data_IF_647535869592
#
_entry.id   IF_647535869592
#
_cell.length_a   1.000
_cell.length_b   1.000
_cell.length_c   1.000
_cell.angle_alpha   90.00
_cell.angle_beta   90.00
_cell.angle_gamma   90.00
#
_symmetry.space_group_name_H-M   'P 1'
#
loop_
_entity.id
_entity.type
_entity.pdbx_description
1 polymer ?
#
# COMPACT_ATOMS: atom_id res chain seq x y z
N UNK A 1 -2.06 -0.10 -13.64
CA UNK A 1 -1.63 1.28 -13.04
C UNK A 1 -1.95 1.86 -14.38
N UNK A 2 -2.46 3.18 -13.49
CA UNK A 2 -3.33 4.11 -14.25
C UNK A 2 -1.92 5.59 -14.75
N UNK A 3 -2.11 5.79 -15.66
CA UNK A 3 -1.47 7.45 -15.77
C UNK A 3 -2.26 8.31 -15.15
N UNK A 4 -1.16 9.61 -14.86
CA UNK A 4 -2.01 10.73 -14.93
C UNK A 4 -3.18 11.11 -15.50
N UNK A 5 -3.58 10.87 -16.45
CA UNK A 5 -4.52 10.85 -17.06
C UNK A 5 -6.07 9.98 -17.45
N UNK A 6 -5.78 8.65 -16.14
CA UNK A 6 -6.55 7.80 -16.01
C UNK A 6 -7.11 6.92 -16.80
N UNK A 7 -5.50 6.56 -17.72
CA UNK A 7 -5.62 5.62 -18.77
C UNK A 7 -4.87 4.77 -18.15
N UNK A 8 -5.42 3.51 -18.68
CA UNK A 8 -4.82 2.08 -18.67
C UNK A 8 -3.44 1.73 -19.10
N UNK A 9 -2.14 1.81 -18.82
CA UNK A 9 -1.32 1.94 -18.91
C UNK A 9 -1.01 0.35 -19.82
N UNK A 10 -0.98 -0.05 -21.15
CA UNK A 10 -0.90 -1.04 -21.88
C UNK A 10 0.97 -1.55 -21.98
N UNK A 11 1.38 -2.40 -21.26
CA UNK A 11 2.42 -2.77 -21.19
C UNK A 11 3.03 -3.58 -22.38
N UNK A 12 4.53 -3.04 -22.32
CA UNK A 12 5.41 -3.76 -23.68
C UNK A 12 5.35 -5.05 -22.91
N UNK A 13 6.15 -6.43 -24.10
CA UNK A 13 5.77 -7.72 -23.66
C UNK A 13 7.41 -8.08 -22.55
N UNK A 14 8.39 -7.14 -22.58
CA UNK A 14 9.25 -6.66 -21.76
C UNK A 14 8.75 -6.57 -20.34
N UNK A 15 7.69 -5.15 -20.11
CA UNK A 15 7.46 -5.25 -18.66
C UNK A 15 6.06 -5.92 -18.31
N UNK A 16 5.75 -6.58 -19.10
CA UNK A 16 5.13 -8.09 -18.24
C UNK A 16 5.36 -9.14 -17.89
N UNK A 17 7.11 -9.32 -18.20
CA UNK A 17 7.86 -10.45 -17.98
C UNK A 17 8.02 -9.92 -16.41
N UNK A 18 8.76 -8.73 -16.35
CA UNK A 18 8.95 -8.47 -15.30
C UNK A 18 8.32 -8.27 -13.85
N UNK A 19 6.28 -7.87 -14.61
CA UNK A 19 5.47 -8.37 -13.65
C UNK A 19 5.25 -9.13 -13.12
N UNK A 20 5.18 -10.02 -14.01
CA UNK A 20 5.13 -11.93 -13.68
C UNK A 20 5.81 -12.40 -12.93
N UNK A 21 7.17 -11.95 -13.12
CA UNK A 21 8.38 -12.14 -12.18
C UNK A 21 8.51 -11.84 -10.83
N UNK A 22 8.04 -10.43 -10.63
CA UNK A 22 7.68 -9.84 -9.27
C UNK A 22 6.45 -10.31 -8.47
N UNK A 23 5.66 -10.67 -9.17
CA UNK A 23 4.31 -11.18 -8.74
C UNK A 23 4.47 -12.54 -8.38
N UNK A 24 5.35 -13.71 -9.04
CA UNK A 24 5.55 -14.80 -8.58
C UNK A 24 6.26 -15.14 -7.02
N UNK A 25 7.42 -13.97 -7.41
CA UNK A 25 8.19 -13.87 -6.05
C UNK A 25 7.63 -13.55 -4.99
N UNK A 26 6.95 -12.72 -4.68
CA UNK A 26 6.18 -11.96 -3.78
C UNK A 26 5.16 -12.97 -3.43
N UNK A 27 4.36 -14.06 -3.95
CA UNK A 27 3.87 -15.38 -3.90
C UNK A 27 4.42 -16.31 -3.14
N UNK A 28 5.92 -16.65 -3.65
CA UNK A 28 6.42 -17.35 -3.18
C UNK A 28 6.96 -17.01 -1.38
N UNK A 29 7.62 -15.44 -1.39
CA UNK A 29 8.28 -15.20 -0.10
C UNK A 29 6.82 -15.37 0.51
N UNK A 30 5.48 -14.82 0.71
CA UNK A 30 4.24 -14.44 1.01
C UNK A 30 3.55 -16.14 1.42
N UNK A 31 4.13 -17.50 0.75
CA UNK A 31 3.52 -18.30 0.95
C UNK A 31 1.86 -18.07 0.55
N UNK A 32 1.79 -17.64 -0.80
CA UNK A 32 0.02 -17.15 -1.35
C UNK A 32 -0.13 -17.74 -2.69
N UNK A 33 -1.25 -18.23 -2.40
CA UNK A 33 -1.99 -19.22 -3.64
C UNK A 33 -2.05 -17.89 -5.16
N UNK A 34 -2.41 -16.61 -4.48
CA UNK A 34 -3.31 -15.86 -5.23
C UNK A 34 -3.30 -14.43 -4.71
N UNK A 35 -2.46 -13.58 -5.79
CA UNK A 35 -2.27 -12.42 -5.40
C UNK A 35 -3.57 -11.63 -4.79
N UNK A 36 -3.20 -11.13 -3.30
CA UNK A 36 -4.28 -10.44 -2.75
C UNK A 36 -4.98 -9.20 -3.15
N UNK A 37 -5.70 -8.71 -2.67
CA UNK A 37 -6.62 -7.85 -3.07
C UNK A 37 -5.98 -6.44 -3.08
N UNK A 38 -5.36 -5.54 -3.54
CA UNK A 38 -5.39 -4.21 -3.12
C UNK A 38 -5.59 -3.20 -3.41
N UNK A 39 -5.69 -2.58 -2.39
CA UNK A 39 -6.01 -1.13 -2.24
C UNK A 39 -5.36 0.10 -1.87
N UNK A 40 -5.04 1.10 -2.72
CA UNK A 40 -4.68 2.10 -2.29
C UNK A 40 -5.19 3.59 -2.58
N UNK A 41 -4.42 4.40 -1.20
CA UNK A 41 -4.93 5.56 -1.00
C UNK A 41 -4.15 6.41 -1.59
N UNK A 42 -4.55 7.70 -2.53
CA UNK A 42 -3.63 8.31 -2.72
C UNK A 42 -4.05 9.69 -2.36
N UNK A 43 -3.23 10.56 -0.91
CA UNK A 43 -3.40 11.40 0.07
C UNK A 43 -2.75 13.11 -0.89
N UNK A 44 -3.33 13.98 -1.21
CA UNK A 44 -2.61 15.19 -1.38
C UNK A 44 -3.12 16.48 -0.50
N UNK A 45 -2.11 17.47 -0.59
CA UNK A 45 -2.25 18.28 0.77
C UNK A 45 -3.27 19.22 0.05
N UNK A 46 -4.50 19.73 1.00
CA UNK A 46 -5.79 20.15 0.35
C UNK A 46 -5.40 21.83 -0.16
N UNK A 47 -4.47 22.53 0.30
CA UNK A 47 -3.99 23.38 0.14
C UNK A 47 -2.55 23.57 -1.53
N UNK A 48 -2.73 22.66 -1.99
CA UNK A 48 -1.78 21.80 -3.36
C UNK A 48 -0.39 22.20 -2.89
N UNK A 49 0.64 21.83 -1.72
CA UNK A 49 1.55 22.20 -0.76
C UNK A 49 2.02 20.90 -1.10
N UNK A 50 3.27 20.77 -0.52
CA UNK A 50 3.64 19.71 0.16
C UNK A 50 3.17 18.82 1.20
N UNK A 51 2.85 17.55 0.66
CA UNK A 51 2.48 16.73 1.89
C UNK A 51 3.46 16.15 2.93
N UNK A 52 4.20 16.87 3.15
CA UNK A 52 5.67 15.64 4.08
C UNK A 52 5.92 16.77 5.11
N UNK A 53 4.70 18.06 5.47
CA UNK A 53 4.72 18.78 6.78
C UNK A 53 4.61 18.36 7.66
N UNK A 54 4.83 18.13 8.94
CA UNK A 54 4.37 17.68 10.08
C UNK A 54 2.60 17.85 10.23
N UNK A 55 2.23 18.66 10.25
CA UNK A 55 0.53 18.66 10.29
C UNK A 55 0.12 18.04 9.07
N UNK A 56 0.24 17.68 7.87
CA UNK A 56 -0.20 16.59 7.31
C UNK A 56 0.29 15.02 7.19
N UNK A 57 1.63 14.78 7.96
CA UNK A 57 2.36 13.74 8.24
C UNK A 57 1.62 13.08 9.53
N UNK A 58 1.23 13.74 10.20
CA UNK A 58 0.52 13.79 11.79
C UNK A 58 -0.81 12.99 10.87
N UNK A 59 -1.69 13.85 10.15
CA UNK A 59 -3.04 13.04 9.85
C UNK A 59 -2.82 11.81 8.79
N UNK A 60 -1.74 12.07 8.03
CA UNK A 60 -1.73 10.42 7.49
C UNK A 60 -1.45 9.63 8.50
N UNK A 61 -0.42 9.81 9.12
CA UNK A 61 -0.21 8.49 10.56
C UNK A 61 -1.45 8.19 10.87
N UNK A 62 -2.63 9.23 11.62
CA UNK A 62 -3.47 8.89 12.42
C UNK A 62 -4.20 7.91 11.52
N UNK A 63 -4.58 8.71 9.74
CA UNK A 63 -5.67 7.50 9.16
C UNK A 63 -4.56 5.86 8.87
N UNK A 64 -3.29 6.43 8.73
CA UNK A 64 -2.51 4.68 8.83
C UNK A 64 -3.40 4.06 10.00
N UNK A 65 -2.79 4.61 10.46
CA UNK A 65 -3.42 3.69 12.65
C UNK A 65 -4.50 3.29 12.35
N UNK A 66 -5.41 4.19 12.08
CA UNK A 66 -7.22 3.89 11.98
C UNK A 66 -7.36 2.61 10.92
N UNK A 67 -6.75 2.64 9.94
CA UNK A 67 -7.40 2.19 8.88
C UNK A 67 -6.37 0.58 9.21
N UNK A 68 -5.17 0.43 9.98
CA UNK A 68 -4.84 -0.66 10.27
C UNK A 68 -5.49 -1.29 11.51
N UNK A 69 -5.83 -0.57 12.63
CA UNK A 69 -6.48 -1.56 13.47
C UNK A 69 -8.24 -1.83 12.47
N UNK A 70 -8.76 -1.64 11.90
CA UNK A 70 -9.72 -1.74 11.01
C UNK A 70 -9.77 -3.10 10.60
N UNK A 71 -8.34 -3.17 9.61
CA UNK A 71 -8.20 -4.38 9.13
C UNK A 71 -7.40 -5.39 10.19
N UNK A 72 -6.92 -5.44 11.25
CA UNK A 72 -6.59 -5.93 12.41
C UNK A 72 -7.53 -6.46 13.31
N UNK A 73 -9.04 -5.73 12.92
CA UNK A 73 -9.96 -6.55 14.15
C UNK A 73 -10.89 -7.83 13.29
N UNK A 74 -10.79 -8.56 14.45
CA UNK A 74 -11.40 -9.79 13.95
C UNK A 74 -12.56 -10.33 14.11
N UNK A 75 -13.36 -9.13 13.78
CA UNK A 75 -14.60 -9.06 13.95
C UNK A 75 -15.64 -10.04 13.29
N UNK A 76 -15.32 -10.83 12.23
CA UNK A 76 -15.73 -12.15 11.48
C UNK A 76 -15.05 -13.33 10.89
N UNK A 77 -13.97 -13.43 11.21
CA UNK A 77 -13.08 -14.32 10.75
C UNK A 77 -11.92 -14.82 11.69
N UNK A 78 -11.59 -16.11 11.98
CA UNK A 78 -10.48 -16.48 13.09
C UNK A 78 -9.16 -15.86 12.72
N UNK A 79 -8.96 -15.45 11.57
CA UNK A 79 -7.68 -14.65 10.89
C UNK A 79 -7.89 -13.16 10.80
N UNK A 80 -7.26 -12.36 10.99
CA UNK A 80 -7.68 -11.00 10.01
C UNK A 80 -7.37 -10.92 8.78
N UNK A 81 -7.93 -10.18 8.47
CA UNK A 81 -8.53 -10.06 7.51
C UNK A 81 -7.48 -9.51 6.59
N UNK A 82 -6.44 -8.70 7.17
CA UNK A 82 -4.80 -8.35 6.68
C UNK A 82 -3.68 -9.28 6.65
N UNK A 83 -4.35 -10.75 7.08
CA UNK A 83 -3.29 -11.77 7.13
C UNK A 83 -2.88 -12.71 5.99
N UNK A 84 -1.85 -12.52 5.57
CA UNK A 84 -0.46 -12.37 6.81
C UNK A 84 0.03 -11.04 6.07
N UNK A 85 -0.16 -10.41 5.29
CA UNK A 85 0.09 -9.18 4.99
C UNK A 85 -0.03 -7.50 5.55
N UNK A 86 -0.45 -7.81 7.05
CA UNK A 86 -1.29 -6.62 7.82
C UNK A 86 0.33 -5.55 8.32
N UNK A 87 1.32 -6.21 7.20
CA UNK A 87 2.79 -5.35 7.38
C UNK A 87 3.24 -4.70 6.62
N UNK A 88 2.46 -5.06 5.01
CA UNK A 88 2.84 -4.52 3.89
C UNK A 88 3.18 -2.96 3.64
N UNK A 89 2.47 -2.17 4.22
CA UNK A 89 2.61 -0.74 3.92
C UNK A 89 3.67 0.02 5.06
N UNK A 90 4.72 -0.76 5.89
CA UNK A 90 5.11 0.02 7.10
C UNK A 90 6.49 0.70 5.87
N UNK A 91 7.14 0.63 4.96
CA UNK A 91 7.87 1.60 4.87
C UNK A 91 7.94 3.02 4.58
N UNK A 92 6.33 3.55 4.44
CA UNK A 92 6.28 4.74 4.94
C UNK A 92 6.34 5.50 5.99
N UNK A 93 6.58 4.25 7.33
CA UNK A 93 7.31 4.51 8.58
C UNK A 93 8.41 4.72 8.52
N UNK A 94 9.15 3.79 7.45
CA UNK A 94 11.03 4.21 7.57
C UNK A 94 11.47 5.82 6.79
N UNK A 95 10.50 6.04 6.07
CA UNK A 95 10.76 7.66 5.97
C UNK A 95 10.52 8.53 6.65
N UNK A 96 9.77 8.22 7.48
CA UNK A 96 8.81 9.18 8.38
C UNK A 96 9.52 9.22 9.55
N UNK A 97 10.39 8.16 10.16
CA UNK A 97 11.12 8.27 11.05
C UNK A 97 12.59 9.16 10.86
N UNK A 98 12.69 9.35 9.63
CA UNK A 98 14.04 9.94 9.11
C UNK A 98 14.08 11.18 9.14
N UNK A 99 12.96 12.05 8.86
CA UNK A 99 12.37 13.16 9.41
C UNK A 99 11.67 14.01 10.88
N UNK A 100 12.39 13.25 11.57
CA UNK A 100 12.06 14.02 13.20
C UNK A 100 13.45 13.39 14.00
#
# INVERSE_FOLDING_TARGET
MIDDNGRMLLFSQSDMQIIVMEARTYLEFYNLTEFPQRAFVILSARDGGNILRDEYVDEVLRFDRLMTNSLSDRVEMPERSCYPLCQLNRPFHMVLVSLT
#
